data_IF_090592561564
#
_entry.id   IF_090592561564
#
_cell.length_a   1.000
_cell.length_b   1.000
_cell.length_c   1.000
_cell.angle_alpha   90.00
_cell.angle_beta   90.00
_cell.angle_gamma   90.00
#
_symmetry.space_group_name_H-M   'P 1'
#
loop_
_entity.id
_entity.type
_entity.pdbx_description
1 polymer ?
#
# COMPACT_ATOMS: atom_id res chain seq x y z
N UNK A 1 25.24 43.61 -8.47
CA UNK A 1 23.41 42.84 -8.05
C UNK A 1 24.02 41.59 -6.98
N UNK A 2 23.38 41.76 -5.85
CA UNK A 2 22.83 40.83 -5.42
C UNK A 2 22.25 39.39 -5.32
N UNK A 3 23.10 38.29 -5.12
CA UNK A 3 23.25 37.05 -6.43
C UNK A 3 23.11 36.16 -4.99
N UNK A 4 22.79 34.81 -5.27
CA UNK A 4 22.76 33.67 -4.47
C UNK A 4 23.04 32.23 -5.28
N UNK A 5 24.15 31.47 -4.90
CA UNK A 5 24.10 30.01 -5.04
C UNK A 5 24.55 29.12 -3.96
N UNK A 6 24.51 27.46 -4.58
CA UNK A 6 24.94 26.49 -3.36
C UNK A 6 26.23 27.02 -2.82
N UNK A 7 26.03 27.27 -1.03
CA UNK A 7 27.23 27.93 -0.34
C UNK A 7 27.51 29.41 -0.34
N UNK A 8 26.62 30.16 -1.40
CA UNK A 8 27.39 31.40 -1.52
C UNK A 8 26.57 32.56 -1.92
N UNK A 9 26.80 33.72 -0.90
CA UNK A 9 25.67 35.12 -1.99
C UNK A 9 26.66 36.08 -1.88
N UNK A 10 25.94 36.97 -2.53
CA UNK A 10 26.35 38.55 -2.44
C UNK A 10 25.67 39.34 -1.47
N UNK A 11 25.86 39.98 -0.57
CA UNK A 11 24.82 40.83 0.11
C UNK A 11 24.85 42.19 0.14
N UNK A 12 23.91 42.85 -0.01
CA UNK A 12 23.70 44.26 -0.01
C UNK A 12 23.84 44.90 1.11
N UNK A 13 24.50 45.91 1.84
CA UNK A 13 24.24 46.86 2.88
C UNK A 13 23.81 48.47 2.42
N UNK A 14 23.01 48.27 2.62
CA UNK A 14 22.21 49.43 2.51
C UNK A 14 22.17 50.53 3.10
N UNK A 15 23.24 50.78 4.37
CA UNK A 15 23.81 51.58 5.21
C UNK A 15 24.97 51.58 4.87
N UNK A 16 25.68 50.92 3.53
CA UNK A 16 26.99 51.57 3.40
C UNK A 16 26.49 51.56 1.74
N UNK A 17 26.05 52.96 1.38
CA UNK A 17 25.67 53.22 0.49
C UNK A 17 25.01 52.36 -0.84
N UNK A 18 24.27 51.51 0.07
CA UNK A 18 23.74 50.17 -1.25
C UNK A 18 24.71 49.22 -1.11
N UNK A 19 26.48 49.37 -0.75
CA UNK A 19 27.74 48.00 -0.81
C UNK A 19 26.99 46.43 -0.99
N UNK A 20 27.51 46.04 -2.25
CA UNK A 20 27.84 44.74 -2.20
C UNK A 20 28.38 44.06 -2.52
N UNK A 21 28.55 42.83 -1.45
CA UNK A 21 29.93 41.88 -1.33
C UNK A 21 30.62 41.71 -2.46
N UNK A 22 31.64 40.62 -2.28
CA UNK A 22 31.75 39.78 -3.28
C UNK A 22 31.44 38.71 -2.74
N UNK A 23 31.81 37.38 -3.05
CA UNK A 23 31.30 36.31 -2.62
C UNK A 23 31.30 35.63 -1.37
N UNK A 24 30.83 35.97 -0.46
CA UNK A 24 30.37 35.55 0.81
C UNK A 24 30.02 34.27 0.90
N UNK A 25 30.59 33.23 2.12
CA UNK A 25 30.41 31.15 2.23
C UNK A 25 28.96 31.60 3.23
N UNK A 26 28.57 30.88 3.06
CA UNK A 26 27.57 30.58 4.00
C UNK A 26 27.93 29.52 4.96
N UNK A 27 28.16 30.04 6.24
CA UNK A 27 28.09 28.93 7.05
C UNK A 27 27.25 27.76 7.41
N UNK A 28 27.95 26.19 7.25
CA UNK A 28 27.09 25.28 6.76
C UNK A 28 27.47 24.24 8.47
N UNK A 29 26.80 23.82 8.66
CA UNK A 29 26.92 22.45 9.93
C UNK A 29 27.77 21.73 10.04
N UNK A 30 28.58 21.04 8.50
CA UNK A 30 29.35 20.44 7.95
C UNK A 30 29.17 20.37 6.57
N UNK A 31 30.53 20.39 5.92
CA UNK A 31 30.96 20.56 4.56
C UNK A 31 31.97 19.50 4.13
N UNK A 32 32.70 18.62 4.74
CA UNK A 32 33.36 17.33 4.25
C UNK A 32 33.40 15.86 4.19
N UNK A 33 32.64 15.51 5.13
CA UNK A 33 31.99 14.19 4.44
C UNK A 33 30.65 14.04 4.28
N UNK A 34 30.02 14.73 5.53
CA UNK A 34 28.66 14.86 5.45
C UNK A 34 28.62 16.65 4.98
N UNK A 35 27.74 16.86 4.29
CA UNK A 35 27.57 17.90 3.41
C UNK A 35 25.91 18.42 3.59
N UNK A 36 25.56 19.41 3.88
CA UNK A 36 24.18 19.85 3.82
C UNK A 36 23.93 21.00 2.73
N UNK A 37 23.06 21.10 1.77
CA UNK A 37 22.94 22.21 1.23
C UNK A 37 21.08 22.70 1.18
N UNK A 38 21.36 24.16 1.72
CA UNK A 38 20.15 25.11 1.88
C UNK A 38 20.53 26.45 0.74
N UNK A 39 20.35 26.42 0.48
CA UNK A 39 21.15 27.88 -0.66
C UNK A 39 19.62 28.67 -0.47
N UNK A 40 20.40 29.81 0.29
CA UNK A 40 19.38 31.39 0.78
C UNK A 40 18.57 31.89 -0.89
N UNK A 41 17.76 32.19 -0.67
CA UNK A 41 17.13 33.15 -1.90
C UNK A 41 17.08 34.22 -1.38
N UNK A 42 17.48 34.77 -3.27
CA UNK A 42 17.49 36.15 -3.62
C UNK A 42 16.28 37.10 -2.51
N UNK A 43 16.80 37.93 -1.50
CA UNK A 43 15.87 38.75 -1.02
C UNK A 43 15.73 38.05 0.58
N UNK A 44 16.50 37.22 0.91
CA UNK A 44 16.90 37.29 2.17
C UNK A 44 17.53 38.06 2.85
N UNK A 45 16.47 38.20 4.14
CA UNK A 45 17.70 39.42 5.29
C UNK A 45 18.70 38.16 6.02
N UNK A 46 20.24 38.66 6.02
CA UNK A 46 21.39 37.35 6.23
C UNK A 46 22.05 38.63 7.37
N UNK A 47 22.33 38.08 8.40
CA UNK A 47 24.03 38.28 9.20
C UNK A 47 24.82 37.82 8.69
N UNK A 48 25.84 38.85 8.60
CA UNK A 48 27.38 38.53 8.11
C UNK A 48 28.35 38.81 9.01
N UNK A 49 29.34 38.02 9.19
CA UNK A 49 30.83 38.87 9.97
C UNK A 49 32.01 38.72 8.69
N UNK A 50 32.30 40.19 8.73
CA UNK A 50 33.43 40.68 7.97
C UNK A 50 34.52 41.28 8.59
N UNK A 51 35.62 41.34 7.89
CA UNK A 51 36.57 41.63 8.65
C UNK A 51 36.56 43.30 8.71
N UNK A 52 37.57 44.34 9.38
CA UNK A 52 37.42 45.48 9.40
C UNK A 52 37.07 46.23 7.62
N UNK A 53 37.42 45.84 6.57
CA UNK A 53 37.56 46.63 5.51
C UNK A 53 36.46 45.78 4.36
N UNK A 54 35.41 45.20 5.08
CA UNK A 54 34.48 44.27 4.09
C UNK A 54 34.55 43.37 3.44
N UNK A 55 36.27 43.33 3.07
CA UNK A 55 36.68 42.46 2.15
C UNK A 55 36.18 41.32 2.06
N UNK A 56 36.58 40.48 3.36
CA UNK A 56 36.07 39.46 3.29
C UNK A 56 35.21 38.91 4.30
N UNK A 57 34.43 37.80 4.51
CA UNK A 57 33.85 36.99 5.54
C UNK A 57 33.29 36.20 5.19
N UNK A 58 31.76 35.91 6.22
CA UNK A 58 30.98 34.77 6.22
C UNK A 58 29.42 35.13 6.07
N UNK A 59 28.38 34.67 5.42
CA UNK A 59 27.32 34.73 6.26
C UNK A 59 26.69 33.42 7.40
N UNK A 60 26.01 34.05 8.45
CA UNK A 60 25.65 33.29 9.55
C UNK A 60 24.70 32.49 9.38
N UNK A 61 23.56 33.02 8.67
CA UNK A 61 22.43 32.36 8.18
C UNK A 61 21.52 33.73 8.11
N UNK A 62 20.23 33.25 7.24
CA UNK A 62 18.97 34.26 7.69
C UNK A 62 18.71 34.52 8.83
N UNK A 63 17.76 35.64 8.99
CA UNK A 63 17.46 36.33 10.11
C UNK A 63 15.95 36.32 9.70
N UNK A 64 15.31 36.16 10.78
CA UNK A 64 13.56 36.79 10.45
C UNK A 64 13.13 37.94 10.49
N UNK A 65 12.61 38.59 10.26
CA UNK A 65 12.38 40.32 9.82
C UNK A 65 10.83 40.74 10.17
N UNK A 66 10.34 41.94 10.00
CA UNK A 66 8.96 42.20 10.27
C UNK A 66 7.79 41.55 8.97
N UNK A 67 8.83 41.64 8.07
CA UNK A 67 8.28 41.34 6.58
C UNK A 67 8.53 39.56 6.40
N UNK A 68 9.30 38.71 7.03
CA UNK A 68 9.76 37.36 7.07
C UNK A 68 10.08 36.87 8.31
N UNK A 69 8.08 36.71 8.56
CA UNK A 69 8.04 35.82 9.87
C UNK A 69 8.18 34.35 10.09
N UNK A 70 8.47 34.01 11.23
CA UNK A 70 8.68 32.54 11.54
C UNK A 70 7.28 31.98 10.85
N UNK A 71 7.84 30.58 10.29
CA UNK A 71 6.20 29.97 9.64
C UNK A 71 5.49 29.48 10.67
N UNK A 72 5.95 29.25 12.06
CA UNK A 72 5.08 28.92 13.48
C UNK A 72 6.02 29.15 14.50
N UNK A 73 4.24 30.00 15.42
CA UNK A 73 4.55 30.63 16.52
C UNK A 73 4.64 29.64 17.46
N UNK A 74 4.37 28.59 17.43
CA UNK A 74 4.46 27.40 19.22
C UNK A 74 5.73 27.45 18.95
N UNK A 75 6.65 27.45 20.14
CA UNK A 75 7.52 27.16 20.40
C UNK A 75 7.97 25.87 20.61
N UNK A 76 6.97 24.95 20.58
CA UNK A 76 6.82 22.88 20.55
C UNK A 76 6.76 22.47 19.60
N UNK A 77 7.16 23.09 17.96
CA UNK A 77 7.07 22.15 16.82
C UNK A 77 8.33 22.80 16.19
N UNK A 78 8.71 21.68 16.00
CA UNK A 78 10.11 22.04 15.16
C UNK A 78 9.40 21.90 13.35
N UNK A 79 9.57 22.81 12.72
CA UNK A 79 9.23 23.15 11.39
C UNK A 79 9.82 23.27 10.44
N UNK A 80 9.87 23.04 9.21
CA UNK A 80 10.44 23.04 7.99
C UNK A 80 9.35 23.22 6.77
N UNK A 81 9.42 24.55 6.13
CA UNK A 81 8.64 24.70 5.61
C UNK A 81 9.46 24.72 4.04
N UNK A 82 8.43 24.45 2.52
CA UNK A 82 9.13 24.84 1.75
C UNK A 82 8.32 25.84 0.80
N UNK A 83 8.73 26.51 0.30
CA UNK A 83 7.65 27.37 -0.66
C UNK A 83 6.94 26.67 -1.45
N UNK A 84 6.72 25.99 -1.71
CA UNK A 84 5.40 24.99 -2.65
C UNK A 84 4.40 25.12 -2.03
N UNK A 85 4.38 24.10 -0.21
CA UNK A 85 3.50 24.38 0.59
C UNK A 85 3.91 22.97 1.03
N UNK A 86 4.86 22.52 0.80
CA UNK A 86 5.51 21.18 1.66
C UNK A 86 6.09 20.87 3.00
N UNK A 87 6.46 20.57 3.69
CA UNK A 87 6.32 20.68 5.11
C UNK A 87 6.91 19.52 5.62
N UNK A 88 7.91 19.63 6.69
CA UNK A 88 8.41 18.45 8.11
C UNK A 88 8.13 19.48 9.10
N UNK A 89 7.35 18.66 9.94
CA UNK A 89 6.75 19.07 11.09
C UNK A 89 6.96 17.77 12.32
N UNK A 90 7.55 18.21 13.45
CA UNK A 90 7.19 17.67 15.02
C UNK A 90 6.65 18.14 15.54
N UNK A 91 5.82 18.02 16.25
CA UNK A 91 4.91 18.80 17.74
C UNK A 91 5.27 17.66 18.54
N UNK A 92 6.01 18.61 19.77
CA UNK A 92 6.16 18.02 20.84
C UNK A 92 5.40 17.83 22.03
N UNK A 93 3.84 18.22 21.58
CA UNK A 93 2.99 18.56 22.85
C UNK A 93 2.16 17.16 22.56
N UNK A 94 1.98 16.85 20.58
CA UNK A 94 1.45 15.54 20.76
C UNK A 94 2.03 14.43 20.62
N UNK A 95 3.55 14.73 20.21
CA UNK A 95 4.56 13.72 19.72
C UNK A 95 4.26 13.25 18.22
N UNK A 96 3.39 14.24 17.59
CA UNK A 96 3.04 14.01 16.32
C UNK A 96 4.00 14.37 14.99
N UNK A 97 4.66 13.51 14.33
CA UNK A 97 5.17 13.90 13.11
C UNK A 97 4.34 13.82 11.99
N UNK A 98 4.60 14.93 11.23
CA UNK A 98 3.46 15.32 9.65
C UNK A 98 4.48 15.58 8.66
N UNK A 99 4.55 15.03 7.11
CA UNK A 99 5.22 15.27 6.15
C UNK A 99 4.17 16.02 5.52
N UNK A 100 4.48 16.75 4.36
CA UNK A 100 3.64 17.04 3.47
C UNK A 100 4.45 17.13 2.36
N UNK A 101 4.55 16.40 1.01
CA UNK A 101 4.95 16.96 -0.04
C UNK A 101 3.63 17.63 -0.93
N UNK A 102 4.30 18.20 -2.02
CA UNK A 102 3.25 18.60 -3.29
C UNK A 102 3.36 17.66 -4.28
N UNK A 103 4.97 17.43 -4.25
CA UNK A 103 4.96 16.32 -5.36
C UNK A 103 5.22 15.11 -5.01
N UNK A 104 6.10 13.97 -5.56
CA UNK A 104 6.17 12.55 -5.25
C UNK A 104 7.15 12.69 -3.86
N UNK A 105 6.25 11.86 -3.28
CA UNK A 105 7.55 10.95 -2.17
C UNK A 105 7.99 9.59 -2.54
N UNK A 106 9.07 9.49 -2.31
CA UNK A 106 10.24 8.26 -2.42
C UNK A 106 10.80 7.98 -1.13
N UNK A 107 10.39 6.47 -0.51
CA UNK A 107 11.54 6.12 0.02
C UNK A 107 11.80 4.42 -0.49
N UNK A 108 13.65 5.06 -0.14
CA UNK A 108 14.34 3.52 -0.32
C UNK A 108 15.16 3.38 0.44
N UNK A 109 15.28 2.02 0.29
CA UNK A 109 16.02 1.07 1.53
C UNK A 109 17.19 0.31 0.85
N UNK A 110 18.36 0.16 0.81
CA UNK A 110 19.52 -0.82 0.09
C UNK A 110 18.86 -2.14 0.90
N UNK A 111 18.70 -1.81 1.93
CA UNK A 111 18.41 -2.99 2.92
C UNK A 111 17.25 -3.26 3.31
N UNK A 112 16.60 -3.29 4.75
CA UNK A 112 15.67 -3.85 4.93
C UNK A 112 14.32 -2.46 5.72
N UNK A 113 13.47 -1.98 5.08
CA UNK A 113 12.40 -1.68 5.54
C UNK A 113 11.69 -1.99 6.32
N UNK A 114 11.41 -1.50 7.54
CA UNK A 114 10.27 -1.87 8.76
C UNK A 114 9.31 -0.96 8.94
N UNK A 115 7.83 -1.01 9.13
CA UNK A 115 7.19 -0.29 9.51
C UNK A 115 6.34 -0.73 10.43
N UNK A 116 6.09 -0.42 11.52
CA UNK A 116 5.61 -1.06 12.65
C UNK A 116 4.54 0.37 13.74
N UNK A 117 3.09 -0.32 13.79
CA UNK A 117 2.71 0.65 14.61
C UNK A 117 1.66 -0.44 15.37
N UNK A 118 1.75 0.32 16.92
CA UNK A 118 0.85 -0.57 18.07
C UNK A 118 -0.85 -0.14 17.49
N UNK A 119 -0.98 0.98 17.36
CA UNK A 119 -2.46 1.00 16.66
C UNK A 119 -2.18 0.30 14.79
N UNK A 120 -3.60 1.43 14.41
CA UNK A 120 -4.00 0.92 12.52
C UNK A 120 -2.34 1.65 11.87
N UNK A 121 -2.38 0.91 10.71
CA UNK A 121 -1.29 1.72 9.53
C UNK A 121 -2.59 1.56 8.62
N UNK A 122 -2.59 2.62 8.29
CA UNK A 122 -3.97 3.03 7.17
C UNK A 122 -2.99 3.67 6.13
N UNK A 123 -3.64 3.12 4.75
CA UNK A 123 -2.95 3.62 3.49
C UNK A 123 -4.23 3.75 2.38
N UNK A 124 -4.13 4.94 2.57
CA UNK A 124 -5.55 5.31 1.32
C UNK A 124 -4.58 6.19 -0.28
N UNK A 125 -5.27 5.86 -1.34
CA UNK A 125 -5.03 6.23 -2.85
C UNK A 125 -6.30 6.64 -3.37
N UNK A 126 -5.77 7.61 -3.58
CA UNK A 126 -7.15 7.95 -4.82
C UNK A 126 -7.09 7.35 -6.33
N UNK A 127 -5.50 6.62 -6.67
CA UNK A 127 -5.53 5.88 -7.82
C UNK A 127 -4.79 4.84 -7.61
N UNK A 128 -3.86 3.94 -8.63
CA UNK A 128 -3.53 2.72 -8.04
C UNK A 128 -2.64 2.42 -6.35
N UNK A 129 -3.04 1.20 -5.64
CA UNK A 129 -1.83 0.54 -4.51
C UNK A 129 -1.35 -0.84 -5.72
N UNK A 130 0.13 -0.58 -5.21
CA UNK A 130 0.82 -1.62 -5.99
C UNK A 130 1.67 -2.21 -5.40
N UNK A 131 1.60 -3.37 -4.80
CA UNK A 131 3.11 -3.77 -4.08
C UNK A 131 3.29 -4.98 -5.34
N UNK A 132 4.63 -5.03 -5.34
CA UNK A 132 5.48 -6.24 -6.21
C UNK A 132 6.47 -7.01 -5.17
N UNK A 133 6.68 -7.91 -4.99
CA UNK A 133 7.68 -8.98 -4.36
C UNK A 133 8.15 -9.86 -5.36
N UNK A 134 9.53 -9.42 -5.88
CA UNK A 134 10.58 -10.90 -6.71
C UNK A 134 10.38 -12.75 -5.83
N UNK A 135 10.37 -12.13 -4.40
CA UNK A 135 10.47 -13.24 -3.40
C UNK A 135 9.14 -13.51 -2.74
N UNK A 136 8.83 -14.08 -1.55
CA UNK A 136 7.59 -13.97 -0.90
C UNK A 136 6.91 -12.41 -0.49
N UNK A 137 5.95 -13.10 -0.62
CA UNK A 137 4.91 -12.23 -0.23
C UNK A 137 3.91 -12.89 0.85
N UNK A 138 4.00 -11.80 1.97
CA UNK A 138 3.06 -12.96 3.29
C UNK A 138 2.21 -11.86 3.62
N UNK A 139 0.98 -11.91 4.11
CA UNK A 139 -0.06 -12.00 4.55
C UNK A 139 -0.44 -12.46 6.03
N UNK A 140 -0.56 -12.46 6.79
CA UNK A 140 -1.24 -13.39 8.07
C UNK A 140 -2.03 -11.86 8.72
N UNK A 141 -3.07 -11.95 9.28
CA UNK A 141 -3.72 -11.67 10.48
C UNK A 141 -4.56 -12.58 11.48
N UNK A 142 -4.50 -12.05 12.80
CA UNK A 142 -5.18 -12.71 13.75
C UNK A 142 -6.82 -12.44 13.72
N UNK A 143 -7.17 -11.95 13.05
CA UNK A 143 -8.82 -11.47 12.66
C UNK A 143 -8.91 -11.85 11.02
N UNK A 144 -10.30 -11.52 10.64
CA UNK A 144 -10.33 -11.36 9.11
C UNK A 144 -9.32 -10.80 8.06
N UNK A 145 -8.92 -11.24 6.79
CA UNK A 145 -8.54 -10.67 5.72
C UNK A 145 -9.45 -10.38 4.76
N UNK A 146 -9.70 -9.44 4.44
CA UNK A 146 -11.07 -9.19 3.61
C UNK A 146 -10.86 -8.32 1.98
N UNK A 147 -10.48 -9.17 1.21
CA UNK A 147 -10.85 -8.53 -0.35
C UNK A 147 -12.37 -7.85 -0.82
N UNK A 148 -12.11 -6.47 -1.11
CA UNK A 148 -13.22 -6.31 -1.80
C UNK A 148 -13.00 -5.19 -3.18
N UNK A 149 -13.59 -6.10 -4.05
CA UNK A 149 -13.53 -5.51 -5.54
C UNK A 149 -15.27 -5.35 -6.30
N UNK A 150 -15.11 -3.85 -7.09
CA UNK A 150 -16.60 -3.49 -7.50
C UNK A 150 -16.42 -4.34 -8.72
N UNK A 151 -14.99 -5.28 -9.11
CA UNK A 151 -15.22 -5.95 -10.79
C UNK A 151 -14.91 -7.25 -10.21
N UNK A 152 -13.60 -7.30 -10.19
CA UNK A 152 -13.06 -8.91 -9.94
C UNK A 152 -12.00 -9.06 -8.89
N UNK A 153 -11.60 -10.04 -8.22
CA UNK A 153 -10.63 -10.39 -7.71
C UNK A 153 -9.73 -11.80 -8.49
N UNK A 154 -8.32 -11.60 -9.00
CA UNK A 154 -7.96 -12.53 -9.42
C UNK A 154 -6.65 -12.92 -9.03
N UNK A 155 -6.41 -14.55 -9.09
CA UNK A 155 -5.68 -15.31 -8.39
C UNK A 155 -4.56 -15.90 -9.42
N UNK A 156 -3.48 -15.43 -9.86
CA UNK A 156 -2.79 -15.82 -10.89
C UNK A 156 -1.95 -16.74 -10.65
N UNK A 157 -2.06 -18.02 -10.30
CA UNK A 157 -1.06 -18.65 -9.70
C UNK A 157 -1.06 -20.15 -10.02
N UNK A 158 0.27 -20.95 -10.71
CA UNK A 158 0.29 -22.55 -10.68
C UNK A 158 -0.42 -23.27 -10.12
N UNK A 159 -0.57 -22.75 -8.45
CA UNK A 159 -1.38 -23.61 -7.15
C UNK A 159 -2.05 -22.56 -7.05
N UNK A 160 -3.45 -22.86 -6.34
CA UNK A 160 -4.00 -22.07 -5.18
C UNK A 160 -4.49 -23.01 -4.31
N UNK A 161 -4.47 -22.42 -2.98
CA UNK A 161 -5.16 -23.68 -2.04
C UNK A 161 -5.49 -22.53 -0.81
N UNK A 162 -7.13 -23.24 -0.59
CA UNK A 162 -7.76 -23.10 1.03
C UNK A 162 -7.78 -24.36 1.66
N UNK A 163 -7.55 -24.44 2.77
CA UNK A 163 -7.21 -25.16 3.70
C UNK A 163 -7.85 -25.31 4.99
N UNK A 164 -9.22 -24.34 4.53
CA UNK A 164 -10.40 -24.50 5.62
C UNK A 164 -11.69 -24.88 4.46
N UNK A 165 -12.58 -24.73 5.01
CA UNK A 165 -13.88 -24.60 4.12
C UNK A 165 -13.97 -22.73 3.36
N UNK A 166 -14.31 -23.41 1.42
CA UNK A 166 -14.34 -22.18 1.25
C UNK A 166 -15.83 -22.43 0.84
N UNK A 167 -16.75 -21.23 1.01
CA UNK A 167 -17.86 -20.55 1.13
C UNK A 167 -18.17 -19.62 -0.48
N UNK A 168 -19.14 -20.67 -0.94
CA UNK A 168 -18.88 -19.58 -2.77
C UNK A 168 -20.40 -19.39 -3.30
N UNK A 169 -21.34 -18.25 -2.64
CA UNK A 169 -22.71 -17.84 -2.84
C UNK A 169 -23.70 -17.48 -4.15
N UNK A 170 -22.48 -17.69 -5.35
CA UNK A 170 -22.46 -17.56 -6.11
C UNK A 170 -22.36 -19.03 -7.10
N UNK A 171 -22.05 -18.94 -8.74
CA UNK A 171 -21.64 -19.87 -9.78
C UNK A 171 -20.40 -20.42 -9.29
N UNK A 172 -19.78 -21.18 -9.36
CA UNK A 172 -18.54 -22.02 -9.37
C UNK A 172 -18.10 -22.53 -10.63
N UNK A 173 -17.69 -21.92 -11.37
CA UNK A 173 -17.18 -22.75 -13.10
C UNK A 173 -15.54 -23.36 -12.34
N UNK A 174 -15.90 -24.78 -12.80
CA UNK A 174 -14.60 -25.11 -12.91
C UNK A 174 -14.08 -25.89 -14.74
N UNK A 175 -13.43 -25.38 -15.28
CA UNK A 175 -13.02 -25.63 -16.86
C UNK A 175 -11.99 -26.79 -16.89
N UNK A 176 -11.86 -27.76 -15.88
CA UNK A 176 -11.29 -28.92 -15.52
C UNK A 176 -11.79 -29.81 -15.10
N UNK A 177 -11.20 -31.17 -14.87
CA UNK A 177 -11.45 -31.72 -14.00
C UNK A 177 -12.10 -31.43 -12.47
N UNK A 178 -12.83 -31.19 -11.64
CA UNK A 178 -13.41 -31.64 -10.30
C UNK A 178 -13.44 -32.45 -9.28
N UNK A 179 -11.95 -32.74 -8.22
CA UNK A 179 -12.19 -33.92 -7.46
C UNK A 179 -12.42 -33.67 -6.07
N UNK A 180 -13.52 -34.43 -5.54
CA UNK A 180 -13.97 -34.36 -4.22
C UNK A 180 -14.13 -35.86 -3.91
N UNK A 181 -13.40 -35.79 -2.41
CA UNK A 181 -13.35 -36.90 -1.64
C UNK A 181 -14.35 -37.02 -0.67
N UNK A 182 -14.67 -35.85 -0.31
CA UNK A 182 -15.72 -35.99 1.14
C UNK A 182 -17.08 -36.30 0.48
N UNK A 183 -17.74 -36.72 -0.47
CA UNK A 183 -18.51 -36.80 -1.21
C UNK A 183 -19.01 -35.33 -1.61
N UNK A 184 -20.51 -35.10 -1.97
CA UNK A 184 -21.44 -33.96 -2.44
C UNK A 184 -22.68 -34.03 -2.01
N UNK A 185 -23.04 -33.04 -1.19
CA UNK A 185 -24.73 -32.68 -1.34
C UNK A 185 -25.39 -31.39 -2.11
N UNK A 186 -26.22 -31.90 -2.31
CA UNK A 186 -26.31 -30.50 -3.80
C UNK A 186 -28.33 -30.92 -3.92
N UNK A 187 -28.73 -29.74 -3.73
CA UNK A 187 -30.11 -29.28 -3.99
C UNK A 187 -30.64 -28.51 -4.81
N UNK A 188 -31.45 -28.13 -5.50
CA UNK A 188 -31.55 -27.91 -7.01
C UNK A 188 -32.49 -26.77 -6.44
N UNK A 189 -32.71 -25.51 -6.94
CA UNK A 189 -33.11 -24.27 -7.01
C UNK A 189 -35.00 -24.56 -6.99
N UNK A 190 -35.62 -23.32 -6.69
CA UNK A 190 -36.83 -23.77 -6.99
C UNK A 190 -37.39 -24.37 -8.37
N UNK A 191 -37.49 -25.54 -8.58
CA UNK A 191 -38.33 -26.39 -9.61
C UNK A 191 -37.20 -26.78 -10.47
N UNK A 192 -36.09 -26.79 -10.14
CA UNK A 192 -34.86 -27.23 -10.80
C UNK A 192 -34.35 -28.58 -10.48
N UNK A 193 -33.72 -29.24 -11.26
CA UNK A 193 -32.70 -30.77 -10.89
C UNK A 193 -31.35 -29.68 -10.22
N UNK A 194 -31.56 -31.42 -9.25
CA UNK A 194 -30.51 -30.92 -8.01
C UNK A 194 -28.94 -30.71 -9.17
N UNK A 195 -29.20 -31.43 -10.13
CA UNK A 195 -27.66 -31.97 -10.99
C UNK A 195 -27.96 -31.75 -12.39
N UNK A 196 -27.37 -31.94 -13.54
CA UNK A 196 -27.91 -32.18 -14.60
C UNK A 196 -26.22 -32.40 -15.83
N UNK A 197 -26.26 -33.73 -16.60
CA UNK A 197 -25.27 -33.87 -16.74
C UNK A 197 -25.43 -34.42 -18.12
N UNK A 198 -24.65 -33.54 -18.48
CA UNK A 198 -24.25 -33.87 -20.14
C UNK A 198 -23.62 -34.73 -20.68
N UNK A 199 -23.85 -36.01 -20.87
CA UNK A 199 -22.14 -36.81 -20.82
C UNK A 199 -22.78 -37.87 -20.42
N UNK A 200 -22.10 -39.21 -19.84
CA UNK A 200 -22.07 -40.38 -19.27
C UNK A 200 -21.44 -40.40 -17.94
N UNK A 201 -22.19 -40.87 -17.08
CA UNK A 201 -22.32 -41.03 -15.33
C UNK A 201 -21.52 -42.38 -15.51
N UNK A 202 -20.81 -42.80 -15.12
CA UNK A 202 -20.15 -43.89 -14.41
C UNK A 202 -19.94 -44.16 -12.77
N UNK A 203 -20.71 -44.93 -12.40
CA UNK A 203 -20.93 -44.94 -10.69
C UNK A 203 -20.48 -46.57 -11.09
N UNK A 204 -19.50 -46.73 -10.02
CA UNK A 204 -18.93 -48.38 -9.36
C UNK A 204 -19.58 -48.76 -8.18
N UNK A 205 -20.42 -48.21 -7.72
CA UNK A 205 -21.15 -48.93 -6.54
C UNK A 205 -22.79 -48.69 -7.05
N UNK A 206 -23.62 -48.27 -5.76
CA UNK A 206 -24.81 -48.28 -6.19
C UNK A 206 -25.63 -47.04 -6.57
N UNK A 207 -26.95 -46.62 -7.39
CA UNK A 207 -27.15 -45.69 -7.49
C UNK A 207 -28.85 -46.34 -6.72
N UNK A 208 -29.01 -45.36 -5.36
CA UNK A 208 -29.92 -45.61 -4.66
C UNK A 208 -31.23 -44.02 -4.70
N UNK A 209 -32.17 -44.26 -5.15
CA UNK A 209 -33.20 -43.34 -5.84
C UNK A 209 -34.49 -43.62 -4.76
N UNK A 210 -35.05 -42.71 -3.63
CA UNK A 210 -35.88 -42.91 -3.04
C UNK A 210 -35.93 -44.56 -1.87
N UNK A 211 -34.56 -44.64 -1.78
CA UNK A 211 -34.41 -45.74 -1.40
C UNK A 211 -34.63 -47.24 -2.10
N UNK A 212 -34.91 -46.96 -3.59
CA UNK A 212 -34.46 -48.53 -4.27
C UNK A 212 -33.42 -48.08 -5.29
N UNK A 213 -32.80 -49.45 -5.02
CA UNK A 213 -31.68 -49.95 -5.46
C UNK A 213 -31.28 -49.82 -7.01
N UNK A 214 -30.56 -49.44 -7.83
CA UNK A 214 -30.60 -49.54 -9.24
C UNK A 214 -30.04 -50.99 -9.81
N UNK A 215 -28.96 -51.86 -8.51
CA UNK A 215 -28.64 -52.61 -8.80
C UNK A 215 -29.37 -54.17 -8.88
N UNK A 216 -29.74 -53.83 -6.91
CA UNK A 216 -30.60 -55.24 -6.23
C UNK A 216 -31.88 -54.73 -6.28
N UNK A 217 -32.89 -54.21 -7.37
CA UNK A 217 -34.27 -53.74 -7.25
C UNK A 217 -34.89 -55.33 -8.16
N UNK A 218 -36.07 -55.40 -7.75
CA UNK A 218 -36.71 -56.21 -7.96
C UNK A 218 -38.29 -55.93 -8.88
N UNK A 219 -38.82 -56.57 -9.82
CA UNK A 219 -40.13 -56.04 -9.54
C UNK A 219 -41.38 -57.63 -9.84
N UNK A 220 -42.42 -57.22 -9.53
CA UNK A 220 -43.35 -58.08 -9.42
C UNK A 220 -44.05 -58.45 -10.82
N UNK A 221 -44.40 -59.99 -11.04
CA UNK A 221 -44.51 -60.86 -12.00
C UNK A 221 -46.33 -60.55 -12.18
N UNK A 222 -47.41 -60.76 -12.91
CA UNK A 222 -48.40 -60.66 -13.08
C UNK A 222 -49.45 -62.61 -12.75
N UNK A 223 -48.46 -63.30 -12.84
CA UNK A 223 -48.53 -64.41 -12.62
C UNK A 223 -48.19 -65.50 -11.71
N UNK A 224 -48.79 -65.68 -10.70
CA UNK A 224 -48.48 -66.55 -9.35
C UNK A 224 -47.63 -65.67 -8.50
N UNK A 225 -47.47 -64.44 -8.13
CA UNK A 225 -46.74 -63.34 -7.08
C UNK A 225 -45.17 -63.78 -7.11
N UNK A 226 -44.81 -64.24 -7.74
CA UNK A 226 -42.90 -63.79 -7.97
C UNK A 226 -42.46 -63.19 -8.44
N UNK A 227 -41.29 -62.62 -7.63
CA UNK A 227 -40.05 -61.68 -8.56
C UNK A 227 -39.41 -62.17 -9.22
N UNK A 228 -39.64 -60.98 -10.10
CA UNK A 228 -37.64 -60.96 -11.08
C UNK A 228 -36.89 -61.41 -10.44
N UNK A 229 -35.44 -61.91 -11.28
CA UNK A 229 -33.96 -61.25 -10.71
C UNK A 229 -33.64 -60.19 -10.43
N UNK A 230 -32.59 -59.78 -10.29
CA UNK A 230 -32.12 -58.58 -10.11
C UNK A 230 -31.49 -57.98 -11.33
N UNK A 231 -31.31 -57.14 -12.02
CA UNK A 231 -30.68 -56.43 -13.06
C UNK A 231 -29.27 -57.00 -13.48
N UNK A 232 -29.11 -57.40 -14.57
CA UNK A 232 -28.20 -58.38 -15.05
C UNK A 232 -27.30 -56.98 -15.64
N UNK A 233 -25.83 -57.31 -15.21
CA UNK A 233 -24.85 -56.37 -16.12
C UNK A 233 -24.24 -56.48 -17.15
#
# INVERSE_FOLDING_TARGET
MYESRPGFARVQFPDLDGMVSSWLRLIVKKSLKDKECLTLDVGEQVACVLDEHFESGCILGAVYSDADVPPVTSADKYHFAFFDGGSFEYDRVTGKLHIVTIGDAEVSAGGKLIAHAVGDVDVKTGGNLSAVATGKADVAAGGDVTLKSAVQVVIDAPKSSCTGDFTCEGNMLVMKALAYQGGMSGSGGSGGASAIIQGGMQVTDDVVANGVSLTKHKHNVLFNGSQTGTPVP
#
